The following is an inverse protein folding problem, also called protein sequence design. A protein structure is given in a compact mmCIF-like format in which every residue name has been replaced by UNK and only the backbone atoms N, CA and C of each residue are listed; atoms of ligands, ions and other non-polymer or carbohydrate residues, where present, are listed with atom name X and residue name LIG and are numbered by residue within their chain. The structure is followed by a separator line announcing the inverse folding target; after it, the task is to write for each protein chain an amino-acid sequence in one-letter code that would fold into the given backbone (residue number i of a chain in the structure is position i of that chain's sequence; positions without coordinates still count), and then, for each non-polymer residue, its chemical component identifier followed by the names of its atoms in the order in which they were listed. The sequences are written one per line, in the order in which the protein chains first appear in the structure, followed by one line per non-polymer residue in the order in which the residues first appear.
data_IF_962950982240
#
_entry.id   IF_962950982240
#
_cell.length_a   1.000
_cell.length_b   1.000
_cell.length_c   1.000
_cell.angle_alpha   90.00
_cell.angle_beta   90.00
_cell.angle_gamma   90.00
#
_symmetry.space_group_name_H-M   'P 1'
#
loop_
_entity.id
_entity.type
_entity.pdbx_description
1 polymer ?
#
# COMPACT_ATOMS: atom_id res chain seq x y z
N UNK A 1 -53.97 -3.17 -33.96
CA UNK A 1 -53.67 -4.69 -33.58
C UNK A 1 -53.12 -4.26 -32.05
N UNK A 2 -53.46 -5.07 -31.19
CA UNK A 2 -53.18 -4.57 -30.01
C UNK A 2 -51.82 -5.95 -30.08
N UNK A 3 -50.66 -5.47 -29.71
CA UNK A 3 -49.74 -5.61 -29.53
C UNK A 3 -49.31 -6.33 -27.80
N UNK A 4 -49.53 -7.54 -28.18
CA UNK A 4 -49.94 -8.67 -27.40
C UNK A 4 -48.86 -8.95 -26.42
N UNK A 5 -47.09 -9.39 -27.22
CA UNK A 5 -45.98 -9.56 -26.73
C UNK A 5 -45.80 -8.35 -25.93
N UNK A 6 -45.99 -6.75 -25.97
CA UNK A 6 -45.59 -5.49 -25.06
C UNK A 6 -46.52 -6.03 -24.44
N UNK A 7 -48.09 -6.66 -24.20
CA UNK A 7 -48.92 -6.57 -22.96
C UNK A 7 -48.07 -7.48 -21.83
N UNK A 8 -48.13 -8.81 -22.67
CA UNK A 8 -47.11 -9.67 -21.60
C UNK A 8 -45.99 -9.08 -21.39
N UNK A 9 -44.90 -8.50 -22.11
CA UNK A 9 -43.61 -8.12 -21.32
C UNK A 9 -44.26 -7.36 -20.28
N UNK A 10 -45.27 -6.17 -20.24
CA UNK A 10 -45.61 -5.55 -19.38
C UNK A 10 -46.26 -6.17 -17.88
N UNK A 11 -46.82 -7.15 -18.01
CA UNK A 11 -47.59 -8.07 -17.06
C UNK A 11 -46.47 -8.81 -16.36
N UNK A 12 -45.09 -9.26 -17.34
CA UNK A 12 -43.86 -9.70 -16.21
C UNK A 12 -42.99 -9.24 -16.20
N UNK A 13 -42.93 -7.81 -16.15
CA UNK A 13 -41.92 -6.79 -15.49
C UNK A 13 -41.78 -6.82 -13.88
N UNK A 14 -43.19 -6.57 -13.29
CA UNK A 14 -42.78 -7.41 -11.76
C UNK A 14 -42.91 -8.37 -11.41
N UNK A 15 -42.53 -9.13 -12.17
CA UNK A 15 -42.96 -10.66 -11.79
C UNK A 15 -43.83 -11.40 -12.11
N UNK A 16 -43.66 -12.77 -12.88
CA UNK A 16 -44.37 -14.05 -12.96
C UNK A 16 -45.78 -14.45 -12.37
N UNK A 17 -45.29 -14.28 -10.41
CA UNK A 17 -46.07 -14.79 -9.84
C UNK A 17 -47.05 -13.52 -9.09
N UNK A 18 -47.83 -13.73 -7.86
CA UNK A 18 -48.26 -12.76 -7.19
C UNK A 18 -47.35 -12.41 -6.54
N UNK A 19 -46.49 -13.31 -5.44
CA UNK A 19 -45.74 -12.92 -4.86
C UNK A 19 -44.59 -11.93 -4.92
N UNK A 20 -43.86 -12.27 -6.49
CA UNK A 20 -42.85 -11.28 -7.17
C UNK A 20 -43.01 -9.71 -7.09
N UNK A 21 -44.48 -9.92 -7.51
CA UNK A 21 -45.04 -8.24 -7.71
C UNK A 21 -45.05 -7.90 -6.38
N UNK A 22 -45.69 -8.22 -5.87
CA UNK A 22 -45.63 -7.82 -4.45
C UNK A 22 -44.39 -7.74 -3.91
N UNK A 23 -43.69 -8.57 -3.97
CA UNK A 23 -41.92 -7.71 -3.59
C UNK A 23 -41.75 -6.68 -4.60
N UNK A 24 -41.43 -6.79 -5.66
CA UNK A 24 -41.52 -5.71 -6.59
C UNK A 24 -41.95 -4.32 -5.79
N UNK A 25 -43.53 -3.98 -6.11
CA UNK A 25 -43.45 -3.10 -5.73
C UNK A 25 -43.40 -2.67 -4.21
N UNK A 26 -43.19 -3.58 -3.30
CA UNK A 26 -42.54 -2.97 -2.07
C UNK A 26 -41.29 -2.43 -2.25
N UNK A 27 -40.49 -2.95 -2.87
CA UNK A 27 -38.99 -2.38 -3.30
C UNK A 27 -39.47 -0.77 -4.19
N UNK A 28 -40.17 -0.93 -5.03
CA UNK A 28 -40.26 0.22 -5.42
C UNK A 28 -40.98 1.13 -4.37
N UNK A 29 -41.51 1.27 -3.51
CA UNK A 29 -42.28 2.13 -2.74
C UNK A 29 -41.66 1.93 -1.75
N UNK A 30 -40.34 1.17 -1.36
CA UNK A 30 -39.23 1.79 -0.28
C UNK A 30 -38.08 2.26 -1.11
N UNK A 31 -38.04 2.27 -2.36
CA UNK A 31 -37.10 3.65 -3.23
C UNK A 31 -37.83 4.69 -2.81
N UNK A 32 -38.75 5.12 -3.32
CA UNK A 32 -39.59 6.10 -3.31
C UNK A 32 -39.93 7.03 -2.01
N UNK A 33 -40.35 6.26 -1.22
CA UNK A 33 -40.32 6.85 0.57
C UNK A 33 -38.77 7.38 1.17
N UNK A 34 -37.77 6.67 0.95
CA UNK A 34 -37.08 6.42 1.29
C UNK A 34 -35.97 7.44 1.07
N UNK A 35 -35.94 7.98 -0.29
CA UNK A 35 -35.22 8.79 -1.02
C UNK A 35 -35.98 10.22 0.47
N UNK A 36 -37.40 10.45 0.01
CA UNK A 36 -37.64 11.79 1.02
C UNK A 36 -37.71 11.44 2.34
N UNK A 37 -36.78 10.46 3.25
CA UNK A 37 -36.53 10.45 4.73
C UNK A 37 -35.73 11.01 5.19
N UNK A 38 -35.89 11.92 6.45
CA UNK A 38 -35.05 12.33 7.19
C UNK A 38 -33.77 11.42 7.62
N UNK A 39 -34.08 10.58 7.41
CA UNK A 39 -33.35 9.69 8.08
C UNK A 39 -32.19 9.04 7.16
N UNK A 40 -32.48 9.01 6.10
CA UNK A 40 -31.32 8.92 4.58
C UNK A 40 -30.03 9.52 5.09
N UNK A 41 -28.70 9.27 4.94
CA UNK A 41 -27.74 9.21 5.01
C UNK A 41 -26.59 8.86 4.11
N UNK A 42 -26.11 9.81 3.51
CA UNK A 42 -24.67 9.84 2.54
C UNK A 42 -23.68 9.20 3.42
N UNK A 43 -23.16 8.19 3.16
CA UNK A 43 -22.19 7.40 3.93
C UNK A 43 -21.12 6.42 2.73
N UNK A 44 -19.92 6.48 3.47
CA UNK A 44 -18.95 5.20 2.61
C UNK A 44 -18.84 4.29 3.86
N UNK A 45 -19.02 2.99 3.13
CA UNK A 45 -19.16 1.56 3.18
C UNK A 45 -17.96 1.09 2.29
N UNK A 46 -16.34 0.99 3.06
CA UNK A 46 -15.07 0.46 2.48
C UNK A 46 -14.65 1.47 1.38
N UNK A 47 -14.77 2.76 1.64
CA UNK A 47 -14.58 3.48 0.60
C UNK A 47 -15.46 3.81 -0.31
N UNK A 48 -17.24 2.68 -0.60
CA UNK A 48 -17.62 3.39 -1.67
C UNK A 48 -18.94 3.97 -1.38
N UNK A 49 -19.42 5.41 -1.60
CA UNK A 49 -20.40 5.78 -1.37
C UNK A 49 -21.69 5.66 -1.68
N UNK A 50 -22.72 5.43 -0.26
CA UNK A 50 -23.79 4.79 -1.11
C UNK A 50 -24.80 5.45 0.56
N UNK A 51 -26.48 5.02 0.15
CA UNK A 51 -27.48 5.57 0.77
C UNK A 51 -27.88 4.55 2.29
N UNK A 52 -27.68 5.24 2.81
CA UNK A 52 -28.03 4.12 4.11
C UNK A 52 -29.44 5.23 5.25
N UNK A 53 -30.55 4.46 5.49
CA UNK A 53 -31.62 5.17 6.48
C UNK A 53 -30.51 4.70 7.78
N UNK A 54 -30.04 5.32 8.50
CA UNK A 54 -29.69 5.06 10.14
C UNK A 54 -30.81 5.99 10.95
N UNK A 55 -31.19 4.76 12.26
CA UNK A 55 -31.95 5.12 12.87
C UNK A 55 -31.23 4.99 14.12
N UNK A 56 -32.12 6.08 15.27
CA UNK A 56 -31.52 5.82 16.52
C UNK A 56 -31.93 4.27 16.94
N UNK A 57 -31.20 4.07 18.25
CA UNK A 57 -31.36 2.93 18.72
C UNK A 57 -31.13 3.45 20.58
N UNK A 58 -31.85 2.74 21.57
CA UNK A 58 -31.66 3.35 22.97
C UNK A 58 -30.30 3.50 23.16
N UNK A 59 -29.37 2.73 22.48
CA UNK A 59 -28.30 3.25 22.33
C UNK A 59 -26.82 3.73 21.71
N UNK A 60 -26.54 4.89 22.23
CA UNK A 60 -25.80 6.28 21.56
C UNK A 60 -24.72 5.95 21.07
N UNK A 61 -24.25 4.53 21.00
CA UNK A 61 -22.87 3.85 20.34
C UNK A 61 -23.01 2.64 19.63
N UNK A 62 -24.85 2.74 19.35
CA UNK A 62 -25.32 1.60 18.24
C UNK A 62 -26.61 2.71 17.70
N UNK A 63 -26.64 2.17 16.52
CA UNK A 63 -27.91 2.54 15.33
C UNK A 63 -28.36 1.28 14.20
N UNK A 64 -29.25 1.28 14.03
CA UNK A 64 -29.76 0.42 13.12
C UNK A 64 -29.63 1.16 11.59
N UNK A 65 -29.52 0.06 10.90
CA UNK A 65 -29.12 0.38 9.42
C UNK A 65 -30.35 -0.45 8.52
N UNK A 66 -30.96 0.47 7.16
CA UNK A 66 -31.69 -0.13 6.06
C UNK A 66 -31.09 0.39 4.80
N UNK A 67 -30.42 -0.35 4.33
CA UNK A 67 -30.09 -0.15 2.82
C UNK A 67 -31.35 0.17 1.78
N UNK A 68 -30.78 0.77 0.73
CA UNK A 68 -31.81 0.58 -0.23
C UNK A 68 -31.69 -0.77 -0.96
N UNK A 69 -32.88 -0.96 -1.54
CA UNK A 69 -33.18 -2.15 -2.44
C UNK A 69 -31.82 -2.34 -3.41
N UNK A 70 -31.25 -3.57 -3.67
CA UNK A 70 -29.85 -4.22 -4.47
C UNK A 70 -28.36 -3.53 -3.75
N UNK A 71 -28.87 -2.38 -2.76
CA UNK A 71 -27.76 -2.17 -1.95
C UNK A 71 -27.53 -3.37 -0.68
N UNK A 72 -25.84 -3.47 -0.78
CA UNK A 72 -25.20 -4.67 0.04
C UNK A 72 -24.32 -3.97 0.63
N UNK A 73 -24.63 -4.24 1.92
CA UNK A 73 -23.93 -4.10 3.32
C UNK A 73 -23.52 -5.71 4.04
N UNK A 74 -22.33 -5.88 3.90
CA UNK A 74 -21.78 -7.08 4.86
C UNK A 74 -21.83 -7.14 6.37
N UNK A 75 -21.68 -8.29 6.95
CA UNK A 75 -21.07 -8.17 8.68
C UNK A 75 -19.71 -7.77 8.38
N UNK A 76 -19.11 -6.71 9.48
CA UNK A 76 -17.65 -6.73 9.54
C UNK A 76 -17.38 -5.47 8.72
N UNK A 77 -18.31 -4.87 7.66
CA UNK A 77 -17.94 -3.72 6.92
C UNK A 77 -17.83 -2.74 7.67
N UNK A 78 -16.85 -2.01 7.36
CA UNK A 78 -16.88 -0.26 7.99
C UNK A 78 -17.54 0.68 7.40
N UNK A 79 -18.32 1.06 7.92
CA UNK A 79 -19.29 2.50 7.38
C UNK A 79 -18.52 3.96 7.92
N UNK A 80 -17.95 4.71 7.10
CA UNK A 80 -18.08 6.07 7.30
C UNK A 80 -19.08 7.03 7.56
N UNK A 81 -20.05 7.88 8.55
CA UNK A 81 -21.02 8.43 8.67
C UNK A 81 -20.54 9.65 9.80
N UNK A 82 -20.80 10.90 10.00
CA UNK A 82 -20.28 11.60 10.80
C UNK A 82 -19.04 12.04 11.16
N UNK A 83 -18.16 11.41 10.30
CA UNK A 83 -16.37 12.07 10.80
C UNK A 83 -16.45 10.41 11.59
N UNK A 84 -17.36 9.61 11.55
CA UNK A 84 -17.24 8.45 12.80
C UNK A 84 -17.27 7.04 11.95
N UNK A 85 -16.41 6.03 12.21
CA UNK A 85 -16.27 4.75 11.96
C UNK A 85 -16.90 3.86 12.68
N UNK A 86 -18.14 3.25 11.92
CA UNK A 86 -19.11 2.13 12.70
C UNK A 86 -18.69 0.90 11.69
N UNK A 87 -18.33 -0.37 13.11
CA UNK A 87 -18.45 -1.48 12.83
C UNK A 87 -19.85 -2.09 12.55
N UNK A 88 -20.14 -2.72 11.67
CA UNK A 88 -21.55 -3.56 11.06
C UNK A 88 -21.24 -5.06 11.66
N UNK A 89 -22.33 -5.05 13.02
CA UNK A 89 -22.04 -6.22 14.19
C UNK A 89 -23.16 -7.60 13.64
N UNK A 90 -24.06 -6.95 12.58
CA UNK A 90 -25.57 -7.67 12.42
C UNK A 90 -25.93 -7.08 10.89
N UNK A 91 -26.58 -8.36 10.38
CA UNK A 91 -26.82 -7.87 9.01
C UNK A 91 -28.24 -9.07 9.26
N UNK A 92 -29.50 -8.14 8.76
CA UNK A 92 -30.28 -9.53 8.97
C UNK A 92 -30.29 -10.51 7.37
N UNK A 93 -31.00 -11.73 7.35
CA UNK A 93 -30.80 -12.61 6.13
C UNK A 93 -31.70 -12.20 5.20
N UNK A 94 -33.12 -11.88 6.39
CA UNK A 94 -34.29 -11.76 4.87
C UNK A 94 -34.26 -10.32 4.61
N UNK A 95 -33.69 -10.38 3.39
CA UNK A 95 -33.46 -9.44 2.59
C UNK A 95 -33.93 -9.09 1.19
N UNK A 96 -35.54 -10.09 0.84
CA UNK A 96 -36.69 -9.98 -0.02
C UNK A 96 -37.01 -8.29 -0.84
N UNK A 97 -36.52 -7.67 0.24
CA UNK A 97 -37.14 -6.46 0.18
C UNK A 97 -35.75 -4.84 0.22
N UNK A 98 -35.54 -5.36 1.42
CA UNK A 98 -34.19 -4.19 1.57
C UNK A 98 -33.37 -5.31 2.74
N UNK A 99 -32.02 -4.90 2.32
CA UNK A 99 -31.12 -5.45 3.68
C UNK A 99 -31.38 -4.22 4.80
N UNK A 100 -31.52 -5.03 6.25
CA UNK A 100 -31.20 -3.89 7.71
C UNK A 100 -29.86 -4.36 7.97
N UNK A 101 -29.57 -4.27 9.19
CA UNK A 101 -28.77 -4.41 10.31
C UNK A 101 -28.55 -3.57 11.20
N UNK A 102 -27.13 -4.05 12.42
CA UNK A 102 -26.87 -2.99 13.64
C UNK A 102 -25.37 -2.78 13.21
N UNK A 103 -24.84 -1.41 13.53
CA UNK A 103 -23.57 -0.68 13.26
C UNK A 103 -23.33 -0.26 14.86
N UNK A 104 -22.26 -0.41 15.51
CA UNK A 104 -21.53 0.39 16.29
C UNK A 104 -20.39 0.71 16.11
N UNK A 105 -20.41 2.02 16.98
CA UNK A 105 -19.05 2.95 16.85
C UNK A 105 -18.18 2.68 17.06
N UNK A 106 -17.20 2.27 15.99
CA UNK A 106 -15.74 2.18 16.62
C UNK A 106 -14.87 3.42 17.01
N UNK A 107 -14.18 2.95 18.71
CA UNK A 107 -13.87 3.94 19.24
C UNK A 107 -11.95 3.74 19.50
N UNK A 108 -11.35 3.08 18.71
CA UNK A 108 -10.01 3.16 18.52
C UNK A 108 -9.67 2.65 16.97
N UNK A 109 -8.17 2.62 16.85
CA UNK A 109 -7.66 2.00 15.83
C UNK A 109 -6.66 1.17 16.03
N UNK A 110 -6.40 -0.05 15.92
CA UNK A 110 -5.21 -0.77 16.13
C UNK A 110 -3.77 -0.81 15.24
N UNK A 111 -3.11 -0.61 15.55
CA UNK A 111 -2.15 -0.63 14.51
C UNK A 111 -1.11 -1.82 14.99
N UNK A 112 -0.36 -2.40 13.11
CA UNK A 112 0.41 -3.60 13.90
C UNK A 112 0.98 -3.76 12.75
N UNK A 113 2.39 -4.24 12.12
CA UNK A 113 3.19 -4.74 10.92
C UNK A 113 2.48 -6.17 10.66
N UNK A 114 2.58 -6.82 9.32
CA UNK A 114 2.24 -6.97 8.68
C UNK A 114 3.67 -8.37 8.80
N UNK A 115 3.70 -9.65 8.96
CA UNK A 115 4.27 -10.42 9.13
C UNK A 115 5.69 -10.74 7.73
N UNK A 116 4.93 -10.65 6.72
CA UNK A 116 5.34 -10.90 5.74
C UNK A 116 5.91 -9.98 5.03
N UNK A 117 5.19 -8.70 4.73
CA UNK A 117 5.51 -7.68 4.10
C UNK A 117 6.04 -6.64 4.39
N UNK A 118 5.85 -6.43 6.31
CA UNK A 118 6.62 -5.88 6.60
C UNK A 118 6.27 -4.24 6.74
N UNK A 119 4.75 -3.92 6.14
CA UNK A 119 4.14 -2.94 6.11
C UNK A 119 3.20 -2.64 7.36
N UNK A 120 3.27 -1.46 7.61
CA UNK A 120 1.81 -0.77 8.98
C UNK A 120 0.59 -1.08 8.31
N UNK A 121 -0.30 -1.83 9.16
CA UNK A 121 -1.37 -1.91 8.87
C UNK A 121 -1.96 -1.84 10.17
N UNK A 122 -3.30 -0.69 9.90
CA UNK A 122 -4.15 -0.08 10.52
C UNK A 122 -5.56 -0.49 10.55
N UNK A 123 -6.31 -0.82 11.25
CA UNK A 123 -7.79 -1.07 11.20
C UNK A 123 -8.47 -0.40 12.27
N UNK A 124 -9.72 -0.06 11.84
CA UNK A 124 -10.81 0.27 13.42
C UNK A 124 -11.22 -0.58 13.98
N UNK A 125 -11.26 -0.33 15.11
CA UNK A 125 -12.24 -1.21 15.70
C UNK A 125 -13.14 -0.98 16.90
N UNK A 126 -13.73 -1.76 17.56
CA UNK A 126 -14.52 -1.91 18.89
C UNK A 126 -13.74 -2.47 20.36
N UNK A 127 -13.33 -1.52 20.79
CA UNK A 127 -12.63 -1.90 22.32
C UNK A 127 -13.25 -2.00 23.60
N UNK A 128 -13.96 -3.16 23.57
CA UNK A 128 -14.91 -3.21 25.17
C UNK A 128 -14.30 -4.00 26.44
N UNK A 129 -14.03 -3.19 27.79
CA UNK A 129 -14.16 -4.47 28.34
C UNK A 129 -14.28 -5.79 28.51
N UNK A 130 -13.79 -6.79 28.74
CA UNK A 130 -14.39 -8.05 29.19
C UNK A 130 -15.53 -8.11 30.43
N UNK A 131 -16.42 -8.32 30.05
CA UNK A 131 -18.01 -8.83 31.24
C UNK A 131 -17.18 -9.72 32.17
N UNK A 132 -16.17 -9.81 32.55
CA UNK A 132 -14.97 -10.78 33.84
C UNK A 132 -15.03 -9.54 35.06
N UNK A 133 -15.58 -9.20 36.10
CA UNK A 133 -15.42 -9.05 37.15
C UNK A 133 -14.43 -9.71 37.62
N UNK A 134 -12.72 -9.34 37.38
CA UNK A 134 -11.90 -10.47 38.53
C UNK A 134 -11.56 -9.17 39.43
N UNK A 135 -11.93 -9.96 40.68
CA UNK A 135 -11.36 -9.60 42.06
C UNK A 135 -10.67 -10.10 41.66
N UNK A 136 -9.43 -10.21 42.35
CA UNK A 136 -8.49 -11.19 42.52
C UNK A 136 -7.65 -10.64 43.66
N UNK A 137 -8.53 -11.16 44.90
CA UNK A 137 -7.92 -10.91 46.25
C UNK A 137 -6.56 -11.63 46.55
N UNK A 138 -5.58 -11.21 46.21
CA UNK A 138 -4.07 -11.50 46.45
C UNK A 138 -3.30 -10.74 46.60
N UNK A 139 -2.52 -10.97 47.61
CA UNK A 139 -1.32 -10.05 48.52
C UNK A 139 -0.77 -9.36 47.62
N UNK A 140 -0.41 -7.87 47.63
CA UNK A 140 0.61 -7.10 47.60
C UNK A 140 1.87 -7.47 46.18
N UNK A 141 1.07 -6.97 44.90
CA UNK A 141 2.00 -5.80 44.10
C UNK A 141 0.58 -5.03 43.13
N UNK A 142 0.64 -3.93 43.48
CA UNK A 142 -0.54 -3.27 42.49
C UNK A 142 -0.17 -3.08 41.06
N UNK A 143 0.51 -4.75 40.24
CA UNK A 143 0.02 -4.28 39.13
C UNK A 143 -1.37 -4.22 38.14
N UNK A 144 -1.71 -3.62 37.44
CA UNK A 144 -2.33 -2.66 37.03
C UNK A 144 -2.40 -4.12 35.79
N UNK A 145 -3.86 -5.18 35.84
CA UNK A 145 -3.91 -6.21 35.30
C UNK A 145 -5.02 -5.55 33.72
N UNK A 146 -4.88 -5.49 33.32
CA UNK A 146 -6.29 -4.58 32.21
C UNK A 146 -6.00 -5.42 31.41
N UNK A 147 -7.43 -5.68 30.82
CA UNK A 147 -7.73 -6.65 29.87
C UNK A 147 -8.97 -6.25 28.92
N UNK A 148 -9.10 -6.25 27.76
CA UNK A 148 -10.01 -5.63 26.82
C UNK A 148 -10.40 -6.92 25.61
N UNK A 149 -11.34 -6.50 24.94
CA UNK A 149 -11.82 -7.20 23.90
C UNK A 149 -12.15 -6.03 22.72
N UNK A 150 -11.51 -6.94 21.55
CA UNK A 150 -11.75 -5.95 20.15
C UNK A 150 -12.01 -6.65 19.31
N UNK A 151 -12.99 -5.94 19.08
CA UNK A 151 -13.69 -6.55 17.33
C UNK A 151 -12.96 -5.52 16.44
N UNK A 152 -12.60 -6.18 15.58
CA UNK A 152 -12.03 -6.10 13.70
C UNK A 152 -12.62 -6.52 12.71
N UNK A 153 -12.91 -6.20 11.59
CA UNK A 153 -12.85 -6.68 10.64
C UNK A 153 -12.20 -7.61 9.65
N UNK A 154 -13.28 -8.96 9.56
CA UNK A 154 -12.61 -10.21 9.22
C UNK A 154 -11.51 -9.41 7.63
N UNK A 155 -10.55 -9.23 7.24
CA UNK A 155 -9.33 -9.59 6.38
C UNK A 155 -8.54 -10.53 5.66
N UNK A 156 -7.62 -9.89 5.06
CA UNK A 156 -6.06 -10.90 4.96
C UNK A 156 -5.34 -10.63 6.05
N UNK A 157 -5.53 -9.44 6.42
CA UNK A 157 -4.43 -8.65 7.62
C UNK A 157 -4.81 -9.25 9.06
N UNK A 158 -5.85 -9.63 9.41
CA UNK A 158 -6.27 -9.65 10.35
C UNK A 158 -6.62 -11.54 10.47
N UNK A 159 -6.56 -11.99 9.33
CA UNK A 159 -6.50 -13.46 9.61
C UNK A 159 -5.03 -13.71 10.18
N UNK A 160 -4.06 -13.13 9.87
CA UNK A 160 -2.37 -13.31 10.29
C UNK A 160 -2.88 -13.43 12.08
N UNK A 161 -3.33 -12.58 12.75
CA UNK A 161 -3.87 -12.05 13.87
C UNK A 161 -3.85 -13.63 14.46
N UNK A 162 -2.62 -14.06 15.54
CA UNK A 162 -2.76 -15.20 16.43
C UNK A 162 -2.51 -14.92 17.31
N UNK A 163 -2.46 -15.91 18.68
CA UNK A 163 -1.52 -15.72 20.45
C UNK A 163 -0.51 -14.97 20.25
N UNK A 164 -0.30 -14.62 21.24
CA UNK A 164 1.42 -13.63 21.55
C UNK A 164 1.71 -12.38 20.63
N UNK A 165 0.59 -12.11 19.33
CA UNK A 165 0.49 -10.62 18.98
C UNK A 165 0.28 -9.69 20.09
N UNK A 166 1.29 -8.38 19.85
CA UNK A 166 1.29 -7.41 20.80
C UNK A 166 0.62 -5.89 19.70
N UNK A 167 0.41 -5.82 20.76
CA UNK A 167 -0.41 -3.73 20.21
C UNK A 167 -0.15 -2.88 21.45
N UNK A 168 0.07 -1.85 20.98
CA UNK A 168 0.31 -0.79 21.65
C UNK A 168 -1.09 0.34 21.31
N UNK A 169 -2.11 0.18 22.80
CA UNK A 169 -3.65 1.03 22.40
C UNK A 169 -3.64 2.14 22.86
N UNK A 170 -3.37 2.31 24.41
CA UNK A 170 -2.86 3.49 25.42
C UNK A 170 -1.72 4.30 25.33
N UNK A 171 -2.09 5.64 25.09
CA UNK A 171 -0.84 6.58 25.80
C UNK A 171 -0.89 7.15 27.23
N UNK A 172 -0.14 6.91 28.45
CA UNK A 172 -0.66 7.35 30.24
C UNK A 172 0.66 8.60 29.84
N UNK A 173 0.99 9.34 30.79
CA UNK A 173 1.97 10.35 30.59
C UNK A 173 2.91 9.63 29.34
N UNK A 174 2.46 10.08 28.62
CA UNK A 174 3.38 10.12 27.43
C UNK A 174 3.81 8.49 27.02
N UNK A 175 3.94 7.54 27.92
CA UNK A 175 4.34 6.42 27.86
C UNK A 175 3.00 5.32 27.23
N UNK A 176 3.41 4.34 25.78
CA UNK A 176 2.56 3.59 25.24
C UNK A 176 2.78 2.79 26.28
N UNK A 177 1.19 1.81 26.11
CA UNK A 177 0.75 0.57 27.13
C UNK A 177 0.61 -0.76 26.03
N UNK A 178 1.45 -1.30 26.19
CA UNK A 178 1.47 -2.28 25.34
C UNK A 178 0.31 -3.72 25.60
N UNK A 179 -0.53 -4.04 24.96
CA UNK A 179 -0.98 -5.21 25.26
C UNK A 179 -0.83 -7.15 24.11
N UNK A 180 -0.77 -7.87 24.75
CA UNK A 180 -0.40 -9.49 24.21
C UNK A 180 -2.08 -10.22 23.54
N UNK A 181 -2.53 -10.95 22.68
CA UNK A 181 -3.51 -11.38 21.86
C UNK A 181 -2.99 -12.51 23.27
N UNK A 182 -4.61 -13.03 23.94
CA UNK A 182 -4.70 -14.24 24.59
C UNK A 182 -5.89 -14.86 24.25
N UNK A 183 -6.20 -14.16 23.11
CA UNK A 183 -7.78 -15.18 22.43
C UNK A 183 -7.50 -15.17 20.80
N UNK A 184 -8.03 -15.79 20.25
CA UNK A 184 -8.47 -14.99 18.80
C UNK A 184 -9.98 -15.99 18.47
N UNK A 185 -10.64 -15.56 18.25
CA UNK A 185 -12.13 -16.10 17.65
C UNK A 185 -12.26 -15.16 15.97
N UNK A 186 -12.49 -16.24 14.97
CA UNK A 186 -12.65 -16.49 13.43
C UNK A 186 -13.57 -16.94 13.37
N UNK A 187 -14.66 -17.36 14.03
CA UNK A 187 -15.52 -18.08 13.85
C UNK A 187 -16.85 -17.46 14.28
N UNK A 188 -17.12 -17.25 15.73
CA UNK A 188 -18.41 -16.66 16.06
C UNK A 188 -19.12 -15.81 15.15
N UNK A 189 -18.75 -14.79 14.10
CA UNK A 189 -19.32 -14.09 13.83
C UNK A 189 -18.75 -13.62 12.18
N UNK A 190 -18.52 -15.22 11.68
CA UNK A 190 -18.23 -15.48 10.49
C UNK A 190 -19.26 -16.68 9.85
N UNK A 191 -19.93 -16.35 8.75
CA UNK A 191 -21.04 -17.33 7.98
C UNK A 191 -20.06 -17.76 7.12
N UNK A 192 -20.40 -19.19 6.86
CA UNK A 192 -19.89 -19.94 5.60
C UNK A 192 -20.20 -19.25 4.07
N UNK A 193 -21.82 -18.79 4.28
CA UNK A 193 -22.29 -18.41 2.97
C UNK A 193 -22.59 -17.11 2.91
N UNK A 194 -21.91 -16.19 3.78
CA UNK A 194 -21.87 -14.97 3.75
C UNK A 194 -20.01 -14.37 3.71
N UNK A 195 -20.15 -13.28 2.97
CA UNK A 195 -18.84 -12.79 2.53
C UNK A 195 -18.82 -11.75 3.78
N UNK A 196 -17.34 -11.58 4.54
CA UNK A 196 -17.12 -10.90 5.77
C UNK A 196 -17.16 -11.12 6.74
N UNK A 197 -17.64 -10.71 7.49
CA UNK A 197 -17.34 -10.80 9.17
C UNK A 197 -16.48 -10.14 9.92
N UNK A 198 -16.40 -10.46 11.24
CA UNK A 198 -15.28 -9.78 11.85
C UNK A 198 -14.41 -11.10 12.93
N UNK A 199 -13.78 -10.38 13.80
CA UNK A 199 -12.80 -11.44 14.77
C UNK A 199 -13.32 -10.77 15.60
N UNK A 200 -12.91 -11.66 16.95
CA UNK A 200 -12.86 -10.92 18.15
C UNK A 200 -11.44 -11.08 18.74
N UNK A 201 -10.92 -10.63 19.46
CA UNK A 201 -9.63 -10.98 20.14
C UNK A 201 -9.85 -10.07 21.71
N UNK A 202 -8.99 -11.46 22.04
CA UNK A 202 -8.87 -10.55 23.77
C UNK A 202 -7.38 -10.26 23.93
N UNK A 203 -7.09 -9.11 24.57
CA UNK A 203 -6.20 -9.12 25.09
C UNK A 203 -5.89 -8.38 26.32
N UNK A 204 -4.35 -8.57 26.88
CA UNK A 204 -4.14 -8.42 28.06
C UNK A 204 -2.99 -7.70 28.29
N UNK A 205 -2.58 -6.74 29.17
CA UNK A 205 -2.08 -5.94 29.45
C UNK A 205 -0.52 -7.01 29.79
N UNK A 206 0.86 -6.23 28.63
CA UNK A 206 1.79 -6.78 28.50
C UNK A 206 2.81 -6.39 28.96
N UNK A 207 3.80 -6.24 28.96
CA UNK A 207 5.15 -5.34 29.76
C UNK A 207 5.75 -4.77 28.12
N UNK A 208 5.86 -3.22 28.81
CA UNK A 208 6.33 -2.49 27.74
C UNK A 208 7.92 -2.47 27.27
N UNK A 209 8.19 -1.76 26.18
CA UNK A 209 9.62 -1.38 26.07
C UNK A 209 10.21 -2.72 25.95
N UNK A 210 10.00 -3.47 25.21
CA UNK A 210 10.83 -4.73 24.53
C UNK A 210 11.96 -3.91 23.13
N UNK A 211 13.14 -4.43 23.04
CA UNK A 211 14.32 -4.04 22.48
C UNK A 211 13.62 -2.97 21.13
N UNK A 212 12.38 -4.85 20.68
CA UNK A 212 12.21 -4.33 19.27
C UNK A 212 10.79 -3.33 19.24
N UNK A 213 10.55 -2.96 20.22
CA UNK A 213 9.44 -1.78 20.58
C UNK A 213 9.80 -0.90 19.97
N UNK A 214 8.66 0.24 18.98
CA UNK A 214 8.91 1.09 18.01
C UNK A 214 8.03 2.20 19.10
N UNK A 215 7.98 2.83 19.87
CA UNK A 215 7.47 3.89 20.71
C UNK A 215 6.85 4.73 20.42
N UNK A 216 7.66 5.70 19.41
CA UNK A 216 7.41 6.53 18.12
C UNK A 216 6.19 6.10 17.22
N UNK A 217 5.90 4.91 16.90
CA UNK A 217 5.20 4.21 15.11
C UNK A 217 4.05 3.98 16.48
N UNK A 218 4.05 3.40 17.54
CA UNK A 218 3.01 2.97 18.59
C UNK A 218 3.18 1.70 17.84
N UNK A 219 3.80 0.59 17.72
CA UNK A 219 3.92 -0.57 16.89
C UNK A 219 5.16 -1.96 18.30
N UNK A 220 4.19 -3.21 18.43
CA UNK A 220 5.36 -3.78 18.59
C UNK A 220 6.30 -4.81 17.86
N UNK A 221 7.09 -5.26 18.66
CA UNK A 221 8.07 -6.32 17.93
C UNK A 221 8.49 -6.04 15.96
N UNK A 222 8.78 -4.66 16.12
CA UNK A 222 9.21 -3.84 14.82
C UNK A 222 10.08 -4.55 14.39
N UNK A 223 10.01 -4.33 12.72
CA UNK A 223 10.81 -5.35 11.90
C UNK A 223 11.41 -4.37 11.19
N UNK A 224 12.57 -4.34 10.71
CA UNK A 224 12.96 -3.52 9.61
C UNK A 224 12.34 -4.21 8.15
N UNK A 225 11.96 -3.28 7.37
CA UNK A 225 11.64 -4.06 6.38
C UNK A 225 13.13 -4.68 5.79
N UNK A 226 13.28 -5.89 4.99
CA UNK A 226 14.79 -5.51 4.27
C UNK A 226 14.88 -4.53 3.14
N UNK A 227 16.06 -4.12 3.43
CA UNK A 227 16.61 -3.11 2.68
C UNK A 227 16.81 -3.22 1.08
N UNK A 228 15.26 -3.08 0.46
CA UNK A 228 15.72 -3.00 -0.67
C UNK A 228 15.85 -1.85 -1.39
N UNK A 229 17.10 -1.99 -2.15
CA UNK A 229 18.23 -0.96 -3.03
C UNK A 229 16.69 -0.15 -3.81
N UNK A 230 16.94 0.89 -3.71
CA UNK A 230 16.00 1.84 -4.18
C UNK A 230 16.25 1.36 -5.68
N UNK A 231 15.13 1.66 -6.59
CA UNK A 231 15.47 1.22 -7.98
C UNK A 231 15.84 2.84 -8.41
N UNK A 232 17.73 2.25 -8.63
CA UNK A 232 19.02 3.55 -9.38
C UNK A 232 18.00 4.22 -10.27
N UNK A 233 18.19 5.50 -10.19
CA UNK A 233 17.10 6.46 -11.37
C UNK A 233 17.78 6.39 -12.69
N UNK A 234 16.83 5.81 -13.46
CA UNK A 234 16.64 5.35 -15.04
C UNK A 234 17.90 5.96 -15.89
N UNK A 235 18.71 6.32 -15.58
CA UNK A 235 19.88 7.03 -16.17
C UNK A 235 19.94 7.04 -17.97
N UNK A 236 19.69 7.95 -18.67
CA UNK A 236 19.64 8.71 -20.37
C UNK A 236 20.83 7.63 -20.55
N UNK A 237 20.41 7.09 -22.25
CA UNK A 237 21.47 6.34 -22.34
C UNK A 237 22.41 7.41 -23.12
N UNK A 238 24.26 7.27 -23.37
CA UNK A 238 25.09 7.99 -23.49
C UNK A 238 25.61 6.86 -24.81
N UNK A 239 26.53 7.05 -25.46
CA UNK A 239 27.46 6.80 -26.44
C UNK A 239 28.69 7.36 -26.45
N UNK A 240 29.79 6.52 -27.07
CA UNK A 240 31.07 6.85 -27.27
C UNK A 240 31.37 6.36 -28.74
N UNK A 241 31.71 7.58 -29.76
CA UNK A 241 31.88 6.74 -30.91
C UNK A 241 33.86 7.45 -31.65
N UNK A 242 33.86 6.29 -31.73
CA UNK A 242 35.21 6.27 -32.29
C UNK A 242 36.05 4.79 -32.49
N UNK A 243 37.25 5.15 -32.99
CA UNK A 243 38.05 3.28 -33.41
C UNK A 243 38.85 3.12 -31.88
N UNK A 244 38.03 1.59 -31.98
CA UNK A 244 38.87 0.68 -30.58
C UNK A 244 40.58 0.85 -30.34
N UNK A 245 41.22 1.69 -31.67
CA UNK A 245 42.91 1.50 -31.46
C UNK A 245 43.54 3.14 -31.63
N UNK A 246 44.90 3.26 -31.58
CA UNK A 246 45.17 4.35 -31.49
C UNK A 246 46.60 3.74 -32.05
N UNK A 247 47.14 4.88 -33.09
CA UNK A 247 48.54 4.29 -33.52
C UNK A 247 49.44 5.23 -32.82
N UNK A 248 50.38 4.80 -32.64
CA UNK A 248 51.62 5.49 -31.75
C UNK A 248 52.24 7.06 -32.82
N UNK A 249 52.24 8.01 -32.35
CA UNK A 249 52.48 9.29 -32.91
C UNK A 249 51.21 9.87 -33.75
N UNK A 250 50.23 9.51 -33.59
CA UNK A 250 49.29 9.20 -34.09
C UNK A 250 48.05 10.58 -33.00
N UNK A 251 47.12 11.48 -33.00
CA UNK A 251 46.22 12.15 -32.52
C UNK A 251 44.48 11.07 -33.44
N UNK A 252 43.71 10.40 -32.21
CA UNK A 252 42.59 10.12 -32.27
C UNK A 252 41.57 11.03 -31.81
N UNK A 253 40.05 10.95 -32.67
CA UNK A 253 38.87 11.64 -32.22
C UNK A 253 38.18 10.79 -31.30
N UNK A 254 37.68 10.71 -30.38
CA UNK A 254 36.21 10.35 -30.00
C UNK A 254 35.12 11.01 -29.86
N UNK A 255 34.43 11.23 -30.20
CA UNK A 255 32.92 12.05 -29.74
C UNK A 255 31.60 11.06 -28.83
N UNK A 256 31.44 12.03 -27.95
CA UNK A 256 30.13 11.56 -27.06
C UNK A 256 28.59 11.90 -27.62
N UNK A 257 27.80 10.99 -28.17
CA UNK A 257 25.97 11.43 -28.35
C UNK A 257 25.81 10.71 -27.37
N UNK A 258 24.75 11.62 -26.54
CA UNK A 258 23.54 11.88 -25.85
C UNK A 258 22.65 11.30 -26.45
N UNK A 259 21.46 10.25 -25.68
CA UNK A 259 19.94 10.31 -26.49
C UNK A 259 18.95 10.86 -25.60
N UNK A 260 17.52 11.39 -25.85
CA UNK A 260 16.79 11.14 -25.30
C UNK A 260 15.97 9.94 -24.60
N UNK A 261 14.83 9.96 -24.02
CA UNK A 261 13.90 9.38 -22.83
C UNK A 261 13.58 7.74 -24.31
N UNK A 262 13.61 8.04 -25.48
CA UNK A 262 13.43 6.86 -26.15
C UNK A 262 14.68 6.37 -26.76
N UNK A 263 15.77 6.53 -26.26
CA UNK A 263 16.78 5.82 -26.46
C UNK A 263 17.54 6.03 -27.68
N UNK A 264 16.93 6.90 -28.89
CA UNK A 264 17.05 6.71 -30.39
C UNK A 264 17.28 8.11 -30.93
N UNK A 265 17.03 9.20 -30.19
CA UNK A 265 17.56 10.38 -30.64
C UNK A 265 18.58 11.03 -29.76
N UNK A 266 19.35 11.49 -30.50
CA UNK A 266 20.57 12.56 -30.32
C UNK A 266 20.03 13.73 -29.52
N UNK A 267 20.52 13.89 -28.64
CA UNK A 267 20.51 15.10 -27.40
C UNK A 267 21.06 16.17 -27.98
N UNK A 268 20.91 17.33 -28.49
CA UNK A 268 22.12 18.77 -28.51
C UNK A 268 22.36 19.80 -27.31
N UNK A 269 23.41 19.85 -26.67
CA UNK A 269 23.61 21.11 -25.64
C UNK A 269 23.63 20.44 -24.14
N UNK A 270 24.32 18.96 -24.18
CA UNK A 270 24.73 18.01 -23.00
C UNK A 270 26.53 18.37 -23.38
N UNK A 271 26.60 19.11 -21.70
CA UNK A 271 28.32 19.16 -21.81
C UNK A 271 28.86 18.09 -20.94
N UNK A 272 29.87 17.16 -22.08
CA UNK A 272 30.39 16.21 -21.72
C UNK A 272 31.63 16.18 -20.55
N UNK A 273 31.80 15.52 -19.71
CA UNK A 273 33.15 15.20 -18.95
C UNK A 273 33.74 14.17 -19.59
N UNK A 274 34.91 14.40 -20.18
CA UNK A 274 36.07 13.28 -20.63
C UNK A 274 36.65 12.77 -19.27
N UNK A 275 37.09 11.36 -19.03
CA UNK A 275 37.65 10.56 -18.41
C UNK A 275 38.76 9.82 -19.06
N UNK A 276 40.25 9.43 -19.01
CA UNK A 276 41.21 8.60 -19.90
C UNK A 276 41.89 8.18 -18.47
N UNK A 277 41.42 7.17 -17.93
CA UNK A 277 42.28 5.61 -17.61
C UNK A 277 42.98 5.13 -18.20
N UNK A 278 44.30 5.67 -17.81
CA UNK A 278 45.64 5.06 -18.35
C UNK A 278 46.20 3.79 -17.61
N UNK A 279 46.99 2.84 -17.83
CA UNK A 279 47.09 2.14 -17.04
C UNK A 279 48.51 2.44 -15.98
N UNK A 280 49.05 2.29 -14.86
CA UNK A 280 50.35 3.12 -14.11
C UNK A 280 50.90 2.92 -14.16
N UNK A 281 52.19 3.55 -15.03
CA UNK A 281 53.56 3.73 -15.58
C UNK A 281 53.23 3.80 -16.90
N UNK A 282 52.13 4.55 -17.76
CA UNK A 282 52.31 4.60 -18.92
C UNK A 282 51.54 6.20 -19.11
N UNK A 283 51.58 6.76 -18.15
CA UNK A 283 50.79 8.31 -17.66
C UNK A 283 51.50 9.29 -18.74
N UNK A 284 52.73 9.47 -18.40
CA UNK A 284 53.14 10.39 -19.21
C UNK A 284 53.27 10.12 -20.87
N UNK A 285 52.38 9.07 -21.41
CA UNK A 285 53.09 8.61 -22.70
C UNK A 285 51.79 9.22 -23.99
N UNK A 286 50.55 9.57 -22.64
CA UNK A 286 49.01 9.63 -23.18
C UNK A 286 48.58 10.97 -22.93
N UNK A 287 48.15 11.57 -23.94
CA UNK A 287 48.07 13.40 -23.96
C UNK A 287 46.45 13.20 -24.48
N UNK A 288 45.54 14.00 -23.85
CA UNK A 288 44.51 14.38 -24.35
C UNK A 288 44.17 16.04 -24.31
N UNK A 289 43.24 16.27 -25.05
CA UNK A 289 42.73 17.65 -24.87
C UNK A 289 41.34 17.82 -25.37
N UNK A 290 40.52 18.03 -24.80
CA UNK A 290 38.88 18.32 -24.71
C UNK A 290 38.12 19.33 -25.90
N UNK A 291 37.79 19.29 -26.53
CA UNK A 291 37.13 20.31 -27.02
C UNK A 291 35.46 20.03 -27.35
N UNK A 292 34.70 20.11 -26.64
CA UNK A 292 32.99 20.37 -26.46
C UNK A 292 33.17 18.68 -26.68
N UNK A 293 32.12 18.56 -27.74
CA UNK A 293 31.32 16.66 -27.65
C UNK A 293 32.58 15.63 -28.18
N UNK A 294 34.22 16.49 -28.43
CA UNK A 294 35.15 15.76 -28.57
C UNK A 294 36.66 15.86 -27.56
N UNK A 295 36.80 14.75 -28.05
CA UNK A 295 38.10 13.98 -26.34
C UNK A 295 38.99 13.76 -27.75
N UNK A 296 40.32 14.73 -28.15
CA UNK A 296 41.76 14.18 -28.97
C UNK A 296 42.76 13.66 -28.31
N UNK A 297 42.98 12.11 -28.09
CA UNK A 297 43.68 11.05 -27.45
C UNK A 297 45.32 11.37 -28.13
N UNK A 298 46.21 11.33 -27.83
CA UNK A 298 47.42 11.33 -28.45
C UNK A 298 48.35 10.40 -27.65
N UNK A 299 49.02 9.30 -28.17
CA UNK A 299 50.17 8.91 -27.99
C UNK A 299 51.42 8.90 -28.33
N UNK A 300 52.64 9.16 -27.25
CA UNK A 300 53.55 9.81 -28.03
C UNK A 300 54.82 8.92 -28.31
N UNK A 301 54.80 8.05 -27.54
CA UNK A 301 55.77 7.08 -27.25
C UNK A 301 55.67 5.31 -27.39
N UNK A 302 56.61 4.60 -28.28
CA UNK A 302 56.19 3.11 -28.39
C UNK A 302 56.10 2.04 -27.22
N UNK A 303 56.55 2.87 -26.17
CA UNK A 303 56.46 2.09 -24.67
C UNK A 303 55.19 1.85 -24.23
N UNK A 304 54.23 2.72 -25.44
CA UNK A 304 52.93 2.23 -24.92
C UNK A 304 52.21 0.85 -25.68
N UNK A 305 53.16 0.64 -26.88
CA UNK A 305 52.07 -0.42 -27.87
C UNK A 305 51.76 -1.62 -26.77
N UNK A 306 50.87 -2.18 -27.33
CA UNK A 306 50.17 -3.80 -26.77
C UNK A 306 49.71 -3.19 -25.32
N UNK A 307 49.35 -1.89 -25.10
CA UNK A 307 48.36 -1.11 -23.79
C UNK A 307 47.24 -0.99 -23.86
N UNK A 308 46.04 -1.52 -23.21
CA UNK A 308 44.56 -0.72 -23.42
C UNK A 308 44.30 0.56 -22.50
N UNK A 309 43.83 1.55 -22.64
CA UNK A 309 43.45 2.76 -21.89
C UNK A 309 41.89 2.69 -22.37
N UNK A 310 41.09 3.01 -21.31
CA UNK A 310 39.49 3.22 -20.94
C UNK A 310 39.41 4.97 -21.39
N UNK A 311 38.26 5.61 -22.13
CA UNK A 311 38.10 6.51 -22.13
C UNK A 311 36.41 6.29 -21.97
N UNK A 312 36.35 7.05 -20.85
CA UNK A 312 35.08 7.24 -20.11
C UNK A 312 34.27 8.91 -20.69
N UNK A 313 32.86 8.72 -20.71
CA UNK A 313 32.34 9.91 -20.78
C UNK A 313 31.18 9.78 -19.70
N UNK A 314 30.98 10.75 -18.99
CA UNK A 314 29.81 11.16 -18.01
C UNK A 314 28.79 12.44 -18.01
N UNK A 315 27.92 12.81 -18.16
CA UNK A 315 27.25 14.00 -18.04
C UNK A 315 27.70 15.28 -17.01
N UNK A 316 27.70 16.17 -16.84
CA UNK A 316 28.04 17.39 -15.58
C UNK A 316 26.65 17.18 -14.40
N UNK A 317 25.70 16.75 -14.96
CA UNK A 317 24.50 16.97 -14.29
C UNK A 317 24.26 15.75 -13.52
N UNK A 318 24.72 14.45 -13.74
CA UNK A 318 24.18 13.31 -14.05
C UNK A 318 22.69 12.53 -14.19
N UNK A 319 22.71 12.91 -15.04
CA UNK A 319 21.33 12.15 -15.65
C UNK A 319 21.59 11.21 -16.81
N UNK A 320 22.64 11.25 -17.36
CA UNK A 320 23.30 9.53 -18.26
C UNK A 320 23.74 8.43 -17.68
N UNK A 321 24.39 7.81 -18.43
CA UNK A 321 24.77 6.65 -18.01
C UNK A 321 25.81 6.87 -18.70
N UNK A 322 27.33 7.04 -17.54
CA UNK A 322 28.35 6.41 -17.93
C UNK A 322 28.71 5.63 -19.40
N UNK A 323 29.27 6.54 -20.37
CA UNK A 323 29.67 5.31 -21.36
C UNK A 323 31.55 5.10 -21.40
N UNK A 324 31.76 4.19 -21.58
CA UNK A 324 33.25 3.59 -21.40
C UNK A 324 33.63 2.60 -22.95
N UNK A 325 34.57 3.13 -23.33
CA UNK A 325 35.02 2.39 -24.42
C UNK A 325 36.83 2.26 -24.38
N UNK A 326 37.34 1.04 -24.45
CA UNK A 326 38.30 0.51 -24.66
C UNK A 326 39.20 0.86 -25.79
N UNK A 327 40.14 0.92 -25.72
CA UNK A 327 41.60 2.07 -26.78
C UNK A 327 42.76 1.11 -26.75
N UNK A 328 43.28 0.76 -28.03
CA UNK A 328 44.33 -0.31 -27.82
C UNK A 328 45.21 0.24 -28.76
N UNK A 329 46.57 0.67 -27.79
CA UNK A 329 47.64 0.93 -28.58
C UNK A 329 48.64 0.26 -29.67
N UNK A 330 48.33 0.36 -30.81
CA UNK A 330 49.07 -0.29 -31.82
C UNK A 330 50.17 0.09 -32.55
N UNK A 331 50.89 -0.76 -33.40
CA UNK A 331 52.29 -0.18 -33.91
C UNK A 331 51.81 0.91 -35.08
N UNK A 332 53.09 1.56 -35.55
CA UNK A 332 52.75 2.41 -36.76
C UNK A 332 52.52 1.81 -38.00
N UNK A 333 52.94 0.50 -38.09
CA UNK A 333 52.82 -0.11 -39.18
C UNK A 333 51.97 -1.26 -39.39
N UNK A 334 51.60 -1.58 -38.16
CA UNK A 334 50.65 -3.32 -37.64
C UNK A 334 50.56 -3.67 -36.02
#
# INVERSE_FOLDING_TARGET
MIDWGIYETRLGVAGVVGRDRAVTREREAVLRKYMSSPSLKTVSVNGADMYLLINSTDKPSEKKFNALPDEVVNIGDIILWQEMHWLVTQVDFDDEVSRSGRIVQCNRQVRWQNPITYEIVERWCLVTKPYTSNIDEGTTISTSNREFKVQLPFDVETRLLDIDKRFMLEVINGKPRTYSCTSVDQQTNKYQDIDGGFIVINIKQDEAGRAEDRTDLMICDYKEPPNNPEPSPTLLKCEITGRSNIRVGMSRKYTATFYDEDGTTPVEGVVPVWSVDVPAGYESYVTWSTNGDLVEINVADAAAIGQVFAVSVVDDEGLYNKATMSVEVVDMYG
#
